data_IF_698098530857
#
_entry.id   IF_698098530857
#
_cell.length_a   1.000
_cell.length_b   1.000
_cell.length_c   1.000
_cell.angle_alpha   90.00
_cell.angle_beta   90.00
_cell.angle_gamma   90.00
#
_symmetry.space_group_name_H-M   'P 1'
#
loop_
_entity.id
_entity.type
_entity.pdbx_description
1 polymer ?
#
# COMPACT_ATOMS: atom_id res chain seq x y z
N UNK A 1 -13.62 10.19 -1.30
CA UNK A 1 -14.27 8.95 -1.06
C UNK A 1 -13.92 8.23 0.36
N UNK A 2 -14.63 7.53 1.14
CA UNK A 2 -13.86 7.03 2.08
C UNK A 2 -12.35 5.69 1.81
N UNK A 3 -11.29 6.18 2.76
CA UNK A 3 -10.74 4.95 2.90
C UNK A 3 -11.10 3.59 2.12
N UNK A 4 -11.25 3.05 1.16
CA UNK A 4 -11.43 1.60 0.87
C UNK A 4 -10.16 0.48 1.05
N UNK A 5 -10.14 -0.14 1.97
CA UNK A 5 -9.11 -1.26 2.50
C UNK A 5 -9.56 -2.77 1.98
N UNK A 6 -8.72 -3.50 1.07
CA UNK A 6 -9.19 -4.95 1.27
C UNK A 6 -8.24 -5.64 1.11
N UNK A 7 -8.07 -7.40 0.95
CA UNK A 7 -6.90 -8.02 0.54
C UNK A 7 -7.12 -8.82 -0.14
N UNK A 8 -6.44 -9.10 -1.39
CA UNK A 8 -6.91 -9.60 -2.61
C UNK A 8 -4.95 -10.10 -2.87
N UNK A 9 -5.07 -11.36 -3.83
CA UNK A 9 -4.36 -11.68 -4.40
C UNK A 9 -2.81 -11.25 -4.77
N UNK A 10 -1.64 -11.36 -5.04
CA UNK A 10 -0.64 -10.63 -5.47
C UNK A 10 -1.30 -10.18 -7.29
N UNK A 11 -1.46 -11.52 -7.82
CA UNK A 11 -1.71 -11.08 -9.11
C UNK A 11 -2.63 -10.55 -9.64
N UNK A 12 -3.72 -10.52 -8.65
CA UNK A 12 -4.84 -9.66 -9.09
C UNK A 12 -4.61 -7.97 -8.92
N UNK A 13 -3.55 -7.33 -7.41
CA UNK A 13 -2.76 -6.52 -7.53
C UNK A 13 -2.65 -5.92 -8.26
N UNK A 14 -1.64 -6.88 -9.08
CA UNK A 14 -0.72 -6.51 -10.32
C UNK A 14 -1.61 -6.37 -11.89
N UNK A 15 -2.86 -6.69 -11.68
CA UNK A 15 -3.81 -6.15 -12.70
C UNK A 15 -4.66 -5.26 -12.61
N UNK A 16 -4.61 -4.93 -11.53
CA UNK A 16 -6.10 -3.49 -11.09
C UNK A 16 -5.15 -2.63 -10.99
N UNK A 17 -4.01 -2.52 -10.06
CA UNK A 17 -2.76 -1.43 -9.96
C UNK A 17 -2.32 -0.94 -10.83
N UNK A 18 -1.63 0.14 -11.38
CA UNK A 18 -0.87 0.77 -12.03
C UNK A 18 0.18 0.93 -11.48
N UNK A 19 1.32 1.31 -12.60
CA UNK A 19 2.95 2.30 -11.38
C UNK A 19 3.23 1.96 -10.62
N UNK A 20 3.06 0.63 -10.05
CA UNK A 20 3.57 -0.16 -8.69
C UNK A 20 5.01 0.19 -8.49
N UNK A 21 5.35 0.55 -7.38
CA UNK A 21 6.97 0.98 -7.28
C UNK A 21 7.11 0.69 -5.73
N UNK A 22 7.98 -0.06 -5.46
CA UNK A 22 8.68 -0.60 -4.01
C UNK A 22 8.98 1.18 -3.25
N UNK A 23 8.41 1.36 -2.26
CA UNK A 23 8.61 1.90 -1.30
C UNK A 23 9.46 1.67 -0.02
N UNK A 24 9.12 0.41 0.72
CA UNK A 24 9.72 -0.57 1.49
C UNK A 24 9.87 -1.90 1.77
N UNK A 25 10.96 -2.11 1.76
CA UNK A 25 11.68 -4.03 1.95
C UNK A 25 11.70 -3.92 3.16
N UNK A 26 11.37 -4.42 3.92
CA UNK A 26 11.81 -5.49 5.48
C UNK A 26 11.45 -7.06 5.08
N UNK A 27 12.23 -7.43 6.62
CA UNK A 27 12.46 -8.75 6.55
C UNK A 27 10.79 -9.41 6.36
N UNK A 28 9.89 -9.18 6.55
CA UNK A 28 8.76 -9.49 7.15
C UNK A 28 7.56 -8.75 6.27
N UNK A 29 7.68 -7.64 5.94
CA UNK A 29 6.57 -6.94 4.61
C UNK A 29 7.36 -6.10 3.91
N UNK A 30 6.30 -6.33 2.37
CA UNK A 30 7.04 -5.39 1.37
C UNK A 30 5.89 -4.13 1.04
N UNK A 31 6.09 -2.88 1.12
CA UNK A 31 5.10 -1.76 0.58
C UNK A 31 5.50 -1.67 -0.33
N UNK A 32 4.32 -1.20 -1.57
CA UNK A 32 3.85 -0.62 -2.51
C UNK A 32 3.43 0.88 -2.29
N UNK A 33 3.54 1.48 -3.19
CA UNK A 33 2.74 2.55 -4.15
C UNK A 33 2.42 2.59 -5.20
N UNK A 34 1.20 2.73 -5.57
CA UNK A 34 0.25 2.49 -7.16
C UNK A 34 -0.90 3.37 -6.96
N UNK A 35 -1.30 3.18 -8.42
CA UNK A 35 -2.66 3.77 -8.58
C UNK A 35 -3.19 2.64 -8.88
N UNK A 36 -4.93 2.86 -8.43
CA UNK A 36 -6.13 2.32 -8.87
C UNK A 36 -6.99 3.09 -9.50
N UNK A 37 -7.34 3.32 -10.86
CA UNK A 37 -8.84 3.80 -11.03
C UNK A 37 -8.70 5.23 -11.03
N UNK A 38 -6.76 5.62 -10.77
CA UNK A 38 -6.70 6.60 -11.05
C UNK A 38 -6.66 7.71 -9.27
N UNK A 39 -6.62 6.81 -8.30
CA UNK A 39 -6.53 6.83 -7.06
C UNK A 39 -5.43 6.64 -6.54
N UNK A 40 -4.73 7.22 -6.21
CA UNK A 40 -3.28 7.09 -4.74
C UNK A 40 -3.81 5.62 -4.17
N UNK A 41 -3.02 4.75 -4.34
CA UNK A 41 -2.95 3.35 -3.16
C UNK A 41 -1.70 2.80 -2.72
N UNK A 42 -2.01 2.11 -1.78
CA UNK A 42 -0.40 1.26 -1.02
C UNK A 42 -0.99 0.26 -0.89
N UNK A 43 -0.14 -0.55 -0.86
CA UNK A 43 -0.14 -1.98 -0.83
C UNK A 43 0.80 -3.23 0.36
N UNK A 44 0.37 -3.71 0.89
CA UNK A 44 1.50 -3.99 1.79
C UNK A 44 1.37 -5.81 1.35
N UNK A 45 2.17 -6.74 1.95
CA UNK A 45 2.30 -7.49 1.37
C UNK A 45 3.38 -8.28 2.83
N UNK A 46 2.74 -9.48 3.36
CA UNK A 46 3.23 -10.46 4.24
C UNK A 46 4.40 -11.27 4.07
N UNK A 47 4.13 -11.52 2.66
CA UNK A 47 4.78 -12.63 1.89
C UNK A 47 3.94 -14.42 1.79
N UNK A 48 2.85 -14.11 2.69
CA UNK A 48 2.06 -15.03 2.29
C UNK A 48 1.06 -15.30 0.88
N UNK A 49 1.63 -14.51 0.08
CA UNK A 49 1.26 -14.64 -1.54
C UNK A 49 -0.13 -13.41 -1.26
N UNK A 50 -0.51 -12.72 -0.60
CA UNK A 50 -1.42 -11.68 -0.43
C UNK A 50 -1.24 -10.30 -0.33
N UNK A 51 -1.77 -9.26 -0.67
CA UNK A 51 -1.71 -8.09 -0.48
C UNK A 51 -2.94 -7.32 0.40
N UNK A 52 -2.44 -6.51 1.46
CA UNK A 52 -3.83 -5.53 2.01
C UNK A 52 -3.42 -4.37 0.93
N UNK A 53 -4.38 -3.95 0.21
CA UNK A 53 -4.67 -2.98 -0.61
C UNK A 53 -5.64 -1.82 -0.14
N UNK A 54 -5.14 -0.24 0.31
CA UNK A 54 -5.57 0.62 0.96
C UNK A 54 -5.74 1.30 -0.09
N UNK A 55 -6.93 2.20 -1.05
CA UNK A 55 -7.17 3.63 -2.02
C UNK A 55 -7.28 4.25 -1.17
N UNK A 56 -6.42 5.88 -1.24
CA UNK A 56 -7.00 6.78 -0.93
C UNK A 56 -7.51 8.01 -1.68
N UNK A 57 -8.25 8.88 -1.27
CA UNK A 57 -9.02 9.97 -1.79
C UNK A 57 -8.04 10.70 -2.78
N UNK A 58 -6.68 10.72 -1.79
CA UNK A 58 -6.13 11.81 -2.50
C UNK A 58 -4.61 11.50 -2.24
N UNK A 59 -3.55 12.05 -2.51
CA UNK A 59 -1.93 12.05 -2.37
C UNK A 59 -1.88 12.18 -0.64
N UNK A 60 -2.73 13.35 -0.27
CA UNK A 60 -2.05 13.69 0.99
C UNK A 60 -2.23 12.84 2.27
N UNK A 61 -3.82 12.28 1.74
CA UNK A 61 -4.09 11.02 3.03
C UNK A 61 -3.08 10.04 2.71
N UNK A 62 -2.52 9.84 1.60
CA UNK A 62 -1.43 8.54 1.50
C UNK A 62 -0.47 8.60 1.95
N UNK A 63 -0.02 10.47 1.87
CA UNK A 63 0.91 10.65 2.79
C UNK A 63 0.83 11.01 4.35
N UNK A 64 -0.34 11.22 4.73
CA UNK A 64 -0.41 11.21 5.99
C UNK A 64 -0.17 9.80 6.95
N UNK A 65 -0.87 9.02 6.29
CA UNK A 65 -0.65 7.62 6.65
C UNK A 65 0.45 6.78 6.49
N UNK A 66 1.58 7.17 5.52
CA UNK A 66 2.58 6.78 5.73
C UNK A 66 3.40 7.60 6.79
N UNK A 67 3.46 8.70 6.88
CA UNK A 67 4.10 9.52 8.05
C UNK A 67 3.35 8.82 9.43
N UNK A 68 2.37 8.69 9.39
CA UNK A 68 2.07 7.63 10.99
C UNK A 68 2.40 6.13 10.93
N UNK A 69 2.86 5.61 10.03
CA UNK A 69 3.32 4.44 10.48
C UNK A 69 4.99 4.72 10.76
N UNK A 70 5.37 5.60 10.35
CA UNK A 70 7.08 5.98 9.89
C UNK A 70 7.50 6.76 11.53
N UNK A 71 6.02 6.84 12.50
CA UNK A 71 6.12 7.70 13.60
C UNK A 71 5.92 6.18 14.50
N UNK A 72 5.11 5.22 14.31
CA UNK A 72 4.92 3.96 14.73
C UNK A 72 6.05 2.67 15.04
N UNK A 73 6.95 2.66 13.86
CA UNK A 73 8.05 2.05 13.95
C UNK A 73 8.77 2.55 15.09
N UNK A 74 9.16 0.67 15.93
CA UNK A 74 10.24 1.17 17.13
C UNK A 74 11.43 2.18 16.31
N UNK A 75 12.05 2.93 17.17
CA UNK A 75 13.29 3.15 17.04
C UNK A 75 14.57 2.35 16.52
N UNK A 76 15.79 2.27 15.72
CA UNK A 76 16.52 1.63 15.33
C UNK A 76 17.54 0.92 16.87
#
# INVERSE_FOLDING_TARGET
>A
MPVREEVLPYDEFVARCRGARLFELGERRVVYLAEEGGHPCLAVGTGDGFMTLTVFADERERAARLAGDAARAPAP
#
